data_IF_647706559594
#
_entry.id   IF_647706559594
#
_cell.length_a   1.000
_cell.length_b   1.000
_cell.length_c   1.000
_cell.angle_alpha   90.00
_cell.angle_beta   90.00
_cell.angle_gamma   90.00
#
_symmetry.space_group_name_H-M   'P 1'
#
loop_
_entity.id
_entity.type
_entity.pdbx_description
1 polymer ?
#
# COMPACT_ATOMS: atom_id res chain seq x y z
N UNK A 1 17.83 38.42 68.21
CA UNK A 1 17.22 37.17 68.70
C UNK A 1 16.02 36.60 68.03
N UNK A 2 16.38 35.47 66.96
CA UNK A 2 16.72 35.10 66.39
C UNK A 2 16.78 35.22 64.68
N UNK A 3 17.58 35.00 64.02
CA UNK A 3 17.44 35.09 62.81
C UNK A 3 17.78 33.08 62.18
N UNK A 4 16.86 32.99 61.76
CA UNK A 4 16.68 31.45 61.13
C UNK A 4 16.92 31.93 59.48
N UNK A 5 17.69 31.71 59.25
CA UNK A 5 17.95 31.76 57.95
C UNK A 5 18.09 30.06 57.12
N UNK A 6 16.66 29.61 56.82
CA UNK A 6 16.70 28.31 56.25
C UNK A 6 17.27 28.79 54.62
N UNK A 7 18.38 27.92 54.89
CA UNK A 7 19.26 27.24 53.16
C UNK A 7 18.51 26.56 52.77
N UNK A 8 17.32 27.15 51.92
CA UNK A 8 16.70 26.29 50.64
C UNK A 8 17.44 25.67 49.61
N UNK A 9 17.69 24.17 49.67
CA UNK A 9 19.25 23.75 49.35
C UNK A 9 18.04 22.96 48.40
N UNK A 10 17.30 23.91 47.33
CA UNK A 10 16.76 23.38 45.94
C UNK A 10 18.03 22.89 45.10
N UNK A 11 18.70 21.98 45.42
CA UNK A 11 19.43 21.43 43.96
C UNK A 11 18.37 20.64 42.95
N UNK A 12 17.60 21.39 42.60
CA UNK A 12 16.63 20.80 41.71
C UNK A 12 17.74 20.06 40.25
N UNK A 13 17.46 18.51 40.23
CA UNK A 13 17.78 17.81 39.39
C UNK A 13 17.62 17.98 37.90
N UNK A 14 18.95 18.76 37.72
CA UNK A 14 19.03 19.36 36.43
C UNK A 14 19.84 18.67 35.16
N UNK A 15 19.23 17.13 35.49
CA UNK A 15 19.50 16.13 34.48
C UNK A 15 18.65 16.29 33.09
N UNK A 16 18.89 17.03 32.16
CA UNK A 16 18.31 16.99 31.01
C UNK A 16 18.00 15.74 30.46
N UNK A 17 16.56 15.83 30.83
CA UNK A 17 15.81 14.67 29.92
C UNK A 17 16.17 14.21 28.94
N UNK A 18 16.81 13.42 28.32
CA UNK A 18 17.22 13.51 26.74
C UNK A 18 16.17 12.28 25.69
N UNK A 19 15.30 13.14 25.43
CA UNK A 19 14.53 12.77 24.03
C UNK A 19 15.35 12.03 23.50
N UNK A 20 14.94 10.67 23.22
CA UNK A 20 15.70 9.79 22.55
C UNK A 20 14.18 9.04 21.43
N UNK A 21 14.95 9.90 20.16
CA UNK A 21 13.68 9.50 19.35
C UNK A 21 14.85 8.74 18.19
N UNK A 22 13.98 7.31 18.08
CA UNK A 22 14.35 6.58 16.91
C UNK A 22 14.15 6.86 15.81
N UNK A 23 15.10 6.58 14.89
CA UNK A 23 14.84 6.61 13.55
C UNK A 23 15.14 5.80 12.81
N UNK A 24 14.54 5.58 11.32
CA UNK A 24 14.46 4.45 10.23
C UNK A 24 15.25 4.87 9.82
N UNK A 25 16.62 4.09 8.98
CA UNK A 25 17.58 3.91 8.17
C UNK A 25 17.46 3.75 7.17
N UNK A 26 16.81 3.94 5.43
CA UNK A 26 16.35 3.31 4.80
C UNK A 26 17.27 3.28 3.66
N UNK A 27 17.61 2.55 2.76
CA UNK A 27 18.17 2.78 1.24
C UNK A 27 17.90 3.90 0.55
N UNK A 28 18.95 5.10 0.33
CA UNK A 28 18.20 6.27 -0.52
C UNK A 28 18.13 5.46 -2.12
N UNK A 29 17.02 5.81 -2.57
CA UNK A 29 16.68 5.63 -3.68
C UNK A 29 16.67 6.68 -4.75
N UNK A 30 17.47 7.04 -5.41
CA UNK A 30 17.69 7.88 -6.83
C UNK A 30 16.56 8.02 -7.57
N UNK A 31 15.36 7.59 -7.09
CA UNK A 31 13.82 7.07 -7.93
C UNK A 31 12.97 8.40 -8.28
N UNK A 32 11.91 7.92 -8.99
CA UNK A 32 10.80 9.14 -9.41
C UNK A 32 9.64 8.63 -8.74
N UNK A 33 8.68 8.94 -8.28
CA UNK A 33 7.42 8.32 -7.71
C UNK A 33 6.38 7.94 -8.37
N UNK A 34 6.07 6.79 -8.53
CA UNK A 34 5.39 5.83 -9.45
C UNK A 34 3.95 6.52 -10.55
N UNK A 35 3.10 7.79 -9.55
CA UNK A 35 2.70 8.67 -9.79
C UNK A 35 3.22 9.56 -10.83
N UNK A 36 4.19 9.99 -11.04
CA UNK A 36 5.25 10.75 -12.23
C UNK A 36 5.43 9.87 -13.43
N UNK A 37 5.48 9.01 -13.56
CA UNK A 37 5.85 8.07 -14.23
C UNK A 37 5.85 8.38 -15.85
N UNK A 38 4.79 8.99 -16.31
CA UNK A 38 4.30 9.32 -17.61
C UNK A 38 5.69 10.61 -17.94
N UNK A 39 5.78 11.28 -17.04
CA UNK A 39 6.83 12.78 -16.89
C UNK A 39 8.75 11.87 -17.42
N UNK A 40 9.11 10.76 -16.65
CA UNK A 40 10.40 10.31 -16.57
C UNK A 40 10.52 9.56 -17.10
N UNK A 41 9.58 8.46 -17.82
CA UNK A 41 9.95 7.27 -18.93
C UNK A 41 8.47 7.11 -20.35
N UNK A 42 9.66 6.72 -21.32
CA UNK A 42 8.53 6.65 -22.35
C UNK A 42 7.05 5.41 -22.21
N UNK A 43 6.33 5.65 -22.82
CA UNK A 43 5.21 4.47 -22.73
C UNK A 43 5.19 3.46 -23.03
N UNK A 44 6.55 2.72 -23.99
CA UNK A 44 6.88 1.14 -24.06
C UNK A 44 7.03 0.84 -22.47
N UNK A 45 7.93 1.40 -21.52
CA UNK A 45 8.27 1.33 -20.25
C UNK A 45 6.74 1.20 -18.95
N UNK A 46 6.33 1.44 -19.32
CA UNK A 46 4.91 1.95 -18.28
C UNK A 46 4.18 0.44 -17.83
N UNK A 47 3.49 -0.24 -18.64
CA UNK A 47 2.94 -1.66 -18.72
C UNK A 47 3.55 -2.59 -17.79
N UNK A 48 4.75 -2.78 -18.17
CA UNK A 48 6.01 -3.26 -17.09
C UNK A 48 6.40 -2.86 -15.88
N UNK A 49 5.96 -1.39 -15.49
CA UNK A 49 6.71 -1.15 -14.36
C UNK A 49 5.28 -1.18 -13.54
N UNK A 50 4.15 -1.13 -14.27
CA UNK A 50 2.99 -1.50 -13.20
C UNK A 50 2.68 -2.65 -12.92
N UNK A 51 3.01 -3.47 -14.12
CA UNK A 51 2.63 -5.02 -13.33
C UNK A 51 3.72 -5.29 -12.48
N UNK A 52 5.21 -4.81 -12.61
CA UNK A 52 5.93 -4.85 -11.48
C UNK A 52 5.83 -4.19 -10.32
N UNK A 53 5.22 -3.22 -9.53
CA UNK A 53 4.34 -2.78 -8.86
C UNK A 53 3.22 -3.71 -7.99
N UNK A 54 2.72 -4.35 -9.20
CA UNK A 54 1.63 -5.42 -8.45
C UNK A 54 2.16 -6.12 -7.96
N UNK A 55 2.93 -7.34 -8.49
CA UNK A 55 3.86 -8.33 -7.96
C UNK A 55 4.23 -7.84 -6.59
N UNK A 56 5.01 -6.65 -6.54
CA UNK A 56 5.57 -5.57 -5.09
C UNK A 56 4.61 -5.84 -4.27
N UNK A 57 3.31 -5.38 -4.39
CA UNK A 57 2.58 -4.83 -3.64
C UNK A 57 2.11 -6.72 -3.53
N UNK A 58 1.57 -7.27 -4.07
CA UNK A 58 1.41 -8.85 -3.47
C UNK A 58 2.51 -9.59 -2.64
N UNK A 59 3.71 -9.18 -3.27
CA UNK A 59 4.54 -10.06 -2.02
C UNK A 59 4.19 -9.17 -0.16
N UNK A 60 3.83 -8.22 -0.50
CA UNK A 60 3.80 -7.14 0.67
C UNK A 60 2.85 -7.99 1.26
N UNK A 61 1.77 -8.33 0.41
CA UNK A 61 0.43 -8.79 1.34
C UNK A 61 0.75 -9.90 1.33
N UNK A 62 1.08 -10.93 0.91
CA UNK A 62 1.82 -12.52 1.15
C UNK A 62 2.50 -12.47 2.57
N UNK A 63 2.92 -11.55 2.96
CA UNK A 63 3.74 -11.09 4.31
C UNK A 63 2.84 -10.67 5.11
N UNK A 64 1.75 -10.58 5.31
CA UNK A 64 0.41 -10.62 6.17
C UNK A 64 0.70 -8.90 6.77
N UNK A 65 0.89 -8.01 5.34
CA UNK A 65 0.66 -6.66 5.63
C UNK A 65 -0.17 -5.68 4.48
N UNK A 66 -0.62 -5.19 5.49
CA UNK A 66 -2.31 -4.69 4.62
C UNK A 66 -1.92 -2.79 4.59
N UNK A 67 -1.53 -2.18 3.79
CA UNK A 67 -1.72 -0.77 4.31
C UNK A 67 -2.80 0.21 3.75
N UNK A 68 -2.79 0.44 4.70
CA UNK A 68 -4.31 1.62 4.90
C UNK A 68 -4.16 3.19 4.76
N UNK A 69 -2.53 3.50 4.20
CA UNK A 69 -2.77 4.73 3.21
C UNK A 69 -1.90 4.72 2.00
N UNK A 70 -2.27 3.07 1.12
CA UNK A 70 -1.80 3.17 0.04
C UNK A 70 -1.98 3.97 -1.15
N UNK A 71 -1.14 4.82 -1.48
CA UNK A 71 -1.13 5.32 -3.07
C UNK A 71 -0.29 5.06 -3.82
N UNK A 72 -0.16 5.81 -5.10
CA UNK A 72 0.89 5.61 -6.05
C UNK A 72 1.97 6.41 -5.98
N UNK A 73 2.43 7.35 -4.63
CA UNK A 73 3.72 8.14 -3.95
C UNK A 73 3.90 6.95 -3.01
N UNK A 74 3.72 5.63 -2.67
CA UNK A 74 4.42 5.04 -1.70
C UNK A 74 5.07 3.89 -2.50
N UNK A 75 5.41 4.57 -3.76
CA UNK A 75 5.86 3.99 -4.80
C UNK A 75 7.37 4.29 -5.52
N UNK A 76 8.49 4.60 -5.61
CA UNK A 76 9.52 4.80 -6.01
C UNK A 76 10.32 3.77 -6.99
N UNK A 77 10.29 4.16 -8.16
CA UNK A 77 10.91 3.62 -9.34
C UNK A 77 12.35 4.21 -9.46
N UNK A 78 13.15 3.15 -9.79
CA UNK A 78 14.88 3.83 -10.46
C UNK A 78 14.64 3.92 -11.80
N UNK A 79 14.81 4.97 -12.46
CA UNK A 79 15.02 5.57 -14.00
C UNK A 79 16.00 4.72 -14.54
N UNK A 80 16.46 4.11 -14.33
CA UNK A 80 18.02 3.31 -15.05
C UNK A 80 17.15 1.45 -15.10
N UNK A 81 16.73 1.25 -13.87
CA UNK A 81 16.73 -0.64 -13.55
C UNK A 81 15.09 -0.62 -13.91
N UNK A 82 14.39 0.82 -13.67
CA UNK A 82 12.73 -0.24 -13.93
C UNK A 82 12.65 -0.54 -12.53
N UNK A 83 13.47 -0.69 -11.57
CA UNK A 83 12.71 -1.35 -10.47
C UNK A 83 12.00 -0.21 -9.71
N UNK A 84 10.34 -1.35 -8.77
CA UNK A 84 9.82 -0.80 -7.97
C UNK A 84 10.04 -0.92 -6.62
N UNK A 85 10.41 0.07 -5.74
CA UNK A 85 10.10 -0.30 -4.21
C UNK A 85 9.31 0.58 -3.36
N UNK A 86 8.35 -0.32 -2.64
CA UNK A 86 7.41 0.40 -2.27
C UNK A 86 8.16 1.06 -1.02
N UNK A 87 7.93 1.99 -0.61
CA UNK A 87 7.75 2.64 0.84
C UNK A 87 6.92 3.00 1.79
N UNK A 88 7.08 3.99 2.63
CA UNK A 88 6.24 3.99 3.54
C UNK A 88 5.00 2.98 4.15
N UNK A 89 5.35 2.56 5.55
CA UNK A 89 4.39 1.75 6.12
C UNK A 89 4.23 2.53 7.47
N UNK A 90 3.64 3.58 7.15
CA UNK A 90 3.60 4.88 8.64
C UNK A 90 2.04 3.97 8.76
N UNK A 91 1.07 3.27 8.06
CA UNK A 91 -0.30 3.14 8.59
C UNK A 91 -0.19 1.75 8.18
N UNK A 92 -0.13 0.83 8.98
CA UNK A 92 -0.38 -0.75 8.35
C UNK A 92 -1.45 -1.57 9.12
N UNK A 93 -1.85 -2.35 8.82
CA UNK A 93 -2.58 -3.64 9.42
C UNK A 93 -1.68 -5.08 9.65
N UNK A 94 -1.38 -5.75 10.69
CA UNK A 94 -1.07 -6.93 10.07
C UNK A 94 -1.93 -8.15 10.48
N UNK A 95 -1.56 -9.11 9.36
CA UNK A 95 -2.55 -10.20 9.34
C UNK A 95 -2.82 -11.11 10.64
N UNK A 96 -2.07 -11.11 11.43
CA UNK A 96 -1.56 -11.50 13.49
C UNK A 96 -2.81 -10.76 14.01
N UNK A 97 -3.10 -9.48 13.87
CA UNK A 97 -4.00 -9.07 14.43
C UNK A 97 -5.18 -9.03 14.14
N UNK A 98 -5.73 -9.67 12.65
CA UNK A 98 -7.24 -10.05 12.54
C UNK A 98 -7.73 -11.25 13.55
N UNK A 99 -8.37 -11.14 13.70
CA UNK A 99 -9.81 -12.55 14.79
C UNK A 99 -9.39 -14.04 13.80
N UNK A 100 -9.48 -13.61 12.66
CA UNK A 100 -9.89 -14.83 11.53
C UNK A 100 -9.45 -14.44 10.15
N UNK A 101 -9.38 -15.45 9.48
CA UNK A 101 -8.95 -15.55 8.09
C UNK A 101 -9.99 -14.43 6.99
N UNK A 102 -11.25 -14.79 7.86
CA UNK A 102 -12.50 -13.91 6.68
C UNK A 102 -12.57 -12.21 7.08
N UNK A 103 -12.10 -11.83 8.58
CA UNK A 103 -11.47 -10.61 8.74
C UNK A 103 -10.85 -9.94 8.02
N UNK A 104 -9.83 -10.16 8.38
CA UNK A 104 -8.51 -10.38 7.07
C UNK A 104 -8.88 -10.15 5.45
N UNK A 105 -9.03 -11.20 5.27
CA UNK A 105 -9.48 -11.10 4.00
C UNK A 105 -11.07 -10.05 3.55
N UNK A 106 -11.98 -9.42 4.32
CA UNK A 106 -12.67 -8.58 4.37
C UNK A 106 -12.07 -6.98 4.57
N UNK A 107 -11.11 -6.97 5.39
CA UNK A 107 -10.21 -5.95 5.80
C UNK A 107 -9.17 -5.50 4.09
N UNK A 108 -8.71 -6.47 3.31
CA UNK A 108 -7.90 -6.80 2.08
C UNK A 108 -9.23 -6.24 1.42
N UNK A 109 -9.99 -6.54 1.25
CA UNK A 109 -11.46 -6.24 0.07
C UNK A 109 -11.69 -4.87 0.19
N UNK A 110 -11.94 -4.39 1.17
CA UNK A 110 -12.48 -3.27 2.08
C UNK A 110 -11.20 -1.94 1.33
N UNK A 111 -9.88 -2.21 0.96
CA UNK A 111 -9.15 -1.28 1.21
C UNK A 111 -8.68 -1.61 -0.61
N UNK A 112 -8.44 -2.66 -1.01
CA UNK A 112 -8.69 -2.52 -2.49
C UNK A 112 -7.05 -2.34 -3.07
N UNK A 113 -5.86 -1.89 -2.05
CA UNK A 113 -5.01 -1.73 -2.83
C UNK A 113 -4.54 -2.37 -3.92
N UNK A 114 -4.78 -3.43 -4.65
CA UNK A 114 -4.64 -3.52 -6.21
C UNK A 114 -5.04 -2.69 -6.90
N UNK A 115 -6.44 -2.21 -6.67
CA UNK A 115 -7.20 -1.14 -7.41
C UNK A 115 -7.13 -0.06 -7.23
N UNK A 116 -6.04 0.25 -6.05
CA UNK A 116 -5.95 1.77 -5.57
C UNK A 116 -4.63 1.67 -6.41
N UNK A 117 -3.57 1.11 -6.96
CA UNK A 117 -2.41 1.21 -8.46
C UNK A 117 -2.85 0.90 -9.12
N UNK A 118 -3.22 0.22 -9.41
CA UNK A 118 -3.49 -0.52 -11.12
C UNK A 118 -5.04 0.79 -12.07
N UNK A 119 -6.03 0.65 -11.00
CA UNK A 119 -6.65 1.60 -11.91
C UNK A 119 -6.41 3.14 -11.95
N UNK A 120 -5.75 3.35 -10.80
CA UNK A 120 -5.13 4.94 -10.95
C UNK A 120 -3.80 5.27 -11.82
N UNK A 121 -3.33 4.26 -12.07
CA UNK A 121 -2.25 3.92 -13.06
C UNK A 121 -2.53 4.06 -14.38
N UNK A 122 -3.75 3.32 -14.43
CA UNK A 122 -4.28 3.42 -16.08
C UNK A 122 -5.18 4.61 -16.37
N UNK A 123 -5.64 4.96 -15.10
CA UNK A 123 -6.28 6.63 -15.95
C UNK A 123 -5.38 7.74 -15.71
N UNK A 124 -4.43 7.91 -14.73
CA UNK A 124 -3.16 8.83 -14.68
C UNK A 124 -2.59 8.79 -15.97
N UNK A 125 -2.09 7.72 -16.67
CA UNK A 125 -1.30 7.36 -17.54
C UNK A 125 -1.85 7.95 -18.71
N UNK A 126 -3.20 7.64 -19.31
CA UNK A 126 -3.68 7.72 -19.96
C UNK A 126 -4.44 9.81 -20.30
N UNK A 127 -4.86 9.90 -18.93
CA UNK A 127 -5.15 11.17 -18.91
C UNK A 127 -3.82 12.79 -18.46
N UNK A 128 -2.48 12.19 -18.42
CA UNK A 128 -1.36 12.89 -17.92
C UNK A 128 -0.55 12.83 -19.14
N UNK A 129 -0.21 11.37 -19.33
CA UNK A 129 0.87 10.97 -20.14
C UNK A 129 0.32 10.73 -21.88
N UNK A 130 -1.50 10.85 -21.83
CA UNK A 130 -1.48 10.58 -23.72
C UNK A 130 -1.69 9.00 -24.11
N UNK A 131 -1.13 8.10 -23.05
CA UNK A 131 -0.31 6.66 -24.09
C UNK A 131 -1.50 5.86 -23.03
N UNK A 132 -1.57 4.48 -23.16
CA UNK A 132 -2.25 3.34 -22.24
C UNK A 132 -1.68 2.35 -21.63
N UNK A 133 -2.24 2.25 -20.75
CA UNK A 133 -2.04 1.03 -20.34
C UNK A 133 -3.14 -0.54 -19.64
N UNK A 134 -3.00 -1.72 -19.69
CA UNK A 134 -4.16 -2.83 -19.64
C UNK A 134 -4.06 -2.72 -17.93
N UNK A 135 -4.49 -2.46 -17.31
CA UNK A 135 -5.15 -3.04 -15.86
C UNK A 135 -5.42 -4.38 -15.68
N UNK A 136 -5.45 -5.47 -15.69
CA UNK A 136 -6.37 -6.55 -15.18
C UNK A 136 -6.10 -7.12 -13.80
N UNK A 137 -6.92 -6.84 -13.04
CA UNK A 137 -7.71 -7.57 -11.23
C UNK A 137 -6.53 -9.01 -11.52
N UNK A 138 -6.06 -9.20 -10.45
CA UNK A 138 -5.15 -10.59 -10.09
C UNK A 138 -6.74 -11.46 -9.77
N UNK A 139 -6.62 -12.82 -9.75
CA UNK A 139 -7.48 -13.98 -9.26
C UNK A 139 -8.02 -13.51 -7.91
N UNK A 140 -7.08 -13.17 -7.09
CA UNK A 140 -7.32 -12.52 -5.57
C UNK A 140 -8.43 -11.67 -5.19
N UNK A 141 -7.91 -10.43 -6.32
CA UNK A 141 -8.95 -9.40 -5.83
C UNK A 141 -10.45 -10.28 -6.49
N UNK A 142 -10.52 -10.63 -8.07
CA UNK A 142 -12.02 -11.15 -8.32
C UNK A 142 -12.45 -12.11 -7.01
N UNK A 143 -12.16 -12.83 -6.20
CA UNK A 143 -12.09 -14.02 -5.11
C UNK A 143 -12.64 -12.98 -4.34
N UNK A 144 -12.15 -12.11 -3.33
CA UNK A 144 -12.13 -10.77 -2.65
C UNK A 144 -13.46 -10.45 -2.99
N UNK A 145 -13.48 -10.07 -4.32
CA UNK A 145 -14.58 -9.49 -4.72
C UNK A 145 -15.91 -9.92 -4.06
N UNK A 146 -15.65 -11.11 -4.84
CA UNK A 146 -17.02 -11.99 -5.01
C UNK A 146 -17.11 -12.23 -3.89
N UNK A 147 -16.44 -12.49 -2.70
CA UNK A 147 -17.07 -12.50 -1.52
C UNK A 147 -17.16 -11.63 -0.28
N UNK A 148 -16.71 -10.29 -1.18
CA UNK A 148 -16.83 -9.13 0.02
C UNK A 148 -17.59 -8.36 -1.07
N UNK A 149 -18.48 -7.97 -1.59
CA UNK A 149 -19.03 -7.14 -3.05
C UNK A 149 -19.93 -6.80 -2.16
N UNK A 150 -19.84 -5.12 -1.79
CA UNK A 150 -20.58 -4.25 -1.45
C UNK A 150 -22.30 -3.93 -2.12
N UNK A 151 -22.81 -4.56 -3.11
CA UNK A 151 -23.76 -4.27 -3.20
C UNK A 151 -24.47 -6.09 -3.68
N UNK A 152 -24.18 -7.10 -3.09
CA UNK A 152 -24.98 -8.39 -3.20
C UNK A 152 -24.91 -8.80 -2.28
N UNK A 153 -23.97 -8.46 -1.02
CA UNK A 153 -23.63 -8.63 0.30
C UNK A 153 -22.34 -9.75 0.24
N UNK A 154 -21.90 -10.38 1.91
CA UNK A 154 -21.34 -11.56 1.87
C UNK A 154 -21.23 -13.13 1.25
N UNK A 155 -20.07 -13.32 1.09
CA UNK A 155 -20.63 -15.15 0.21
C UNK A 155 -19.67 -15.65 1.23
N UNK A 156 -20.26 -17.16 0.72
CA UNK A 156 -18.93 -18.01 1.08
C UNK A 156 -17.80 -17.97 0.30
N UNK A 157 -16.51 -18.43 0.42
CA UNK A 157 -15.11 -18.55 -0.24
C UNK A 157 -14.88 -20.35 -0.98
N UNK A 158 -14.21 -20.13 -1.80
CA UNK A 158 -14.05 -21.44 -2.06
C UNK A 158 -15.15 -22.31 -2.90
N UNK A 159 -15.83 -21.85 -3.07
CA UNK A 159 -17.22 -23.30 -3.81
C UNK A 159 -17.06 -22.99 -5.14
N UNK A 160 -17.97 -23.88 -5.85
CA UNK A 160 -17.84 -23.78 -7.41
C UNK A 160 -18.37 -22.25 -8.28
N UNK A 161 -19.66 -21.91 -7.60
CA UNK A 161 -19.77 -20.53 -7.97
C UNK A 161 -18.95 -19.16 -8.17
N UNK A 162 -18.10 -19.17 -6.99
CA UNK A 162 -16.59 -18.35 -6.58
C UNK A 162 -15.51 -18.69 -8.17
N UNK A 163 -15.21 -19.95 -8.31
CA UNK A 163 -14.47 -20.31 -9.46
C UNK A 163 -15.13 -20.08 -10.62
N UNK A 164 -16.61 -19.75 -11.13
CA UNK A 164 -17.11 -19.59 -12.54
C UNK A 164 -16.90 -18.39 -12.84
N UNK A 165 -17.31 -17.40 -11.42
CA UNK A 165 -16.78 -15.76 -10.98
C UNK A 165 -15.62 -15.47 -12.08
N UNK A 166 -14.46 -16.11 -11.09
CA UNK A 166 -13.47 -16.23 -11.20
C UNK A 166 -12.98 -15.88 -12.79
N UNK A 167 -13.16 -16.99 -13.60
CA UNK A 167 -13.24 -17.83 -14.40
C UNK A 167 -13.87 -16.59 -15.62
N UNK A 168 -15.20 -16.34 -15.80
CA UNK A 168 -15.62 -14.91 -16.02
C UNK A 168 -15.15 -14.18 -16.29
N UNK A 169 -14.59 -13.77 -15.05
CA UNK A 169 -13.81 -12.15 -14.80
C UNK A 169 -12.60 -12.18 -15.26
N UNK A 170 -12.07 -13.02 -15.28
CA UNK A 170 -10.14 -13.21 -15.59
C UNK A 170 -9.70 -12.23 -17.00
N UNK A 171 -10.71 -12.43 -17.48
CA UNK A 171 -10.70 -11.15 -19.04
C UNK A 171 -11.02 -10.29 -19.15
N UNK A 172 -11.53 -9.73 -17.73
CA UNK A 172 -12.15 -8.27 -17.45
C UNK A 172 -11.23 -7.43 -17.70
N UNK A 173 -11.59 -6.56 -18.40
CA UNK A 173 -10.61 -4.65 -18.62
C UNK A 173 -11.28 -4.21 -18.32
N UNK A 174 -11.03 -3.37 -17.16
CA UNK A 174 -11.83 -1.69 -16.83
C UNK A 174 -11.71 -0.88 -18.40
N UNK A 175 -12.55 -1.11 -19.54
CA UNK A 175 -12.73 0.04 -20.44
C UNK A 175 -13.02 1.58 -19.42
N UNK A 176 -12.96 2.57 -19.61
CA UNK A 176 -12.51 4.04 -19.15
C UNK A 176 -12.62 4.46 -20.78
#
# INVERSE_FOLDING_TARGET
DDEDVEEDSAEADRNPHTINIPGILIQYINGFHLTDLHEHLPSEHWQSIVDSTIEKLHHVQECGILNRDLNTRNFQVDPQTHNVMMIDFGMVSFREDAEDERQWESAQACQDEEGAVGLLMQSYLKERGGGSITYKPSERVLRLRYRFNDIDGEREGGTAEEDEYVEKHKDFVFRK
#
